data_IF_069754506272
#
_entry.id   IF_069754506272
#
_cell.length_a   1.000
_cell.length_b   1.000
_cell.length_c   1.000
_cell.angle_alpha   90.00
_cell.angle_beta   90.00
_cell.angle_gamma   90.00
#
_symmetry.space_group_name_H-M   'P 1'
#
loop_
_entity.id
_entity.type
_entity.pdbx_description
1 polymer ?
#
# COMPACT_ATOMS: atom_id res chain seq x y z
N UNK A 1 -10.59 5.51 -23.30
CA UNK A 1 -9.73 3.55 -23.18
C UNK A 1 -10.37 3.74 -21.56
N UNK A 2 -10.69 2.91 -20.93
CA UNK A 2 -10.98 2.73 -19.71
C UNK A 2 -10.81 1.49 -18.99
N UNK A 3 -10.12 1.19 -18.02
CA UNK A 3 -9.52 0.32 -17.95
C UNK A 3 -9.86 -0.17 -16.02
N UNK A 4 -10.42 -1.16 -15.55
CA UNK A 4 -10.43 -1.02 -13.89
C UNK A 4 -9.37 -2.45 -13.96
N UNK A 5 -9.04 -2.65 -13.26
CA UNK A 5 -7.69 -3.39 -12.78
C UNK A 5 -8.35 -3.94 -10.93
N UNK A 6 -8.35 -5.30 -10.94
CA UNK A 6 -8.33 -5.19 -9.72
C UNK A 6 -6.97 -6.30 -9.07
N UNK A 7 -6.22 -5.68 -8.09
CA UNK A 7 -4.85 -6.39 -8.37
C UNK A 7 -4.61 -6.86 -6.39
N UNK A 8 -4.73 -8.30 -6.49
CA UNK A 8 -4.21 -8.88 -5.03
C UNK A 8 -2.92 -9.08 -4.81
N UNK A 9 -2.23 -9.25 -3.18
CA UNK A 9 -1.39 -9.54 -3.25
C UNK A 9 -0.49 -9.19 -2.06
N UNK A 10 0.63 -8.93 -1.49
CA UNK A 10 1.30 -8.30 -0.68
C UNK A 10 1.75 -7.00 -0.29
N UNK A 11 1.22 -6.38 1.04
CA UNK A 11 1.31 -5.07 1.48
C UNK A 11 2.60 -4.81 2.79
N UNK A 12 3.50 -4.24 3.09
CA UNK A 12 4.07 -4.17 3.89
C UNK A 12 4.07 -2.54 4.62
N UNK A 13 4.25 -2.45 6.31
CA UNK A 13 4.09 -1.21 6.73
C UNK A 13 5.29 -1.25 7.65
N UNK A 14 6.18 0.01 8.23
CA UNK A 14 6.43 -0.05 9.49
C UNK A 14 5.61 -0.42 10.54
N UNK A 15 6.49 -0.99 11.61
CA UNK A 15 5.79 -1.24 13.04
C UNK A 15 7.41 -0.68 13.88
N UNK A 16 6.28 -0.04 14.36
CA UNK A 16 7.46 -0.26 16.04
C UNK A 16 6.77 -0.63 17.13
N UNK A 17 7.29 -1.75 17.96
CA UNK A 17 7.39 -2.63 18.79
C UNK A 17 8.25 -1.78 19.72
N UNK A 18 7.50 -2.06 21.16
CA UNK A 18 8.06 -2.01 22.38
C UNK A 18 8.70 -3.52 22.89
N UNK A 19 9.38 -3.92 23.13
CA UNK A 19 9.89 -5.18 23.45
C UNK A 19 10.79 -5.44 25.20
N UNK A 20 10.23 -6.13 25.89
CA UNK A 20 11.49 -6.02 26.41
C UNK A 20 12.51 -6.91 26.68
N UNK A 21 13.75 -5.96 27.63
CA UNK A 21 14.82 -6.59 27.08
C UNK A 21 15.11 -7.05 28.81
N UNK A 22 15.73 -8.27 28.89
CA UNK A 22 16.42 -8.83 30.32
C UNK A 22 18.10 -7.99 29.88
N UNK A 23 18.47 -7.69 31.07
CA UNK A 23 19.93 -7.27 31.59
C UNK A 23 20.50 -7.67 32.94
N UNK A 24 21.85 -8.40 32.86
CA UNK A 24 21.84 -9.10 34.24
C UNK A 24 21.88 -8.00 35.25
N UNK A 25 21.47 -7.68 36.20
CA UNK A 25 22.24 -6.89 37.29
C UNK A 25 23.14 -7.42 37.88
N UNK A 26 24.29 -7.04 37.78
CA UNK A 26 25.28 -7.77 39.08
C UNK A 26 25.23 -7.34 40.62
N UNK A 27 24.81 -5.88 40.91
CA UNK A 27 24.73 -5.51 41.91
C UNK A 27 23.79 -6.25 43.51
N UNK A 28 22.35 -6.18 42.31
CA UNK A 28 20.90 -7.02 43.09
C UNK A 28 21.24 -8.62 42.89
N UNK A 29 22.16 -9.18 41.79
CA UNK A 29 22.22 -10.56 41.47
C UNK A 29 20.77 -11.31 41.09
N UNK A 30 20.29 -10.18 40.17
CA UNK A 30 18.38 -10.25 39.37
C UNK A 30 18.65 -9.88 38.14
N UNK A 31 17.79 -10.56 37.78
CA UNK A 31 17.35 -9.72 35.87
C UNK A 31 16.55 -8.82 36.01
N UNK A 32 17.24 -7.39 35.52
CA UNK A 32 16.32 -6.27 35.49
C UNK A 32 15.56 -6.23 34.17
N UNK A 33 14.30 -5.91 34.11
CA UNK A 33 13.09 -5.86 32.80
C UNK A 33 13.68 -4.38 32.52
N UNK A 34 13.79 -4.13 31.09
CA UNK A 34 13.79 -2.91 30.58
C UNK A 34 13.06 -3.03 29.15
N UNK A 35 13.00 -2.08 28.63
CA UNK A 35 12.36 -1.51 26.81
C UNK A 35 12.89 -1.55 25.93
N UNK A 36 13.11 -1.96 24.85
CA UNK A 36 13.67 -1.52 23.72
C UNK A 36 12.57 -1.22 22.68
N UNK A 37 12.74 -0.11 21.71
CA UNK A 37 12.13 0.15 20.88
C UNK A 37 12.59 -0.27 19.67
N UNK A 38 11.71 -1.71 18.85
CA UNK A 38 12.87 -2.29 17.98
C UNK A 38 11.32 -1.73 16.60
N UNK A 39 12.08 -1.60 15.33
CA UNK A 39 11.61 -0.97 14.39
C UNK A 39 11.66 -2.34 13.29
N UNK A 40 10.13 -2.96 13.41
CA UNK A 40 9.80 -3.80 11.97
C UNK A 40 9.20 -3.71 10.75
N UNK A 41 8.95 -4.32 9.58
CA UNK A 41 8.05 -4.43 8.63
C UNK A 41 7.32 -5.53 9.31
N UNK A 42 5.61 -4.98 8.24
CA UNK A 42 4.51 -5.89 9.08
C UNK A 42 4.17 -6.19 7.74
N UNK A 43 4.16 -6.99 7.21
CA UNK A 43 3.18 -7.52 5.93
C UNK A 43 1.90 -7.81 6.60
N UNK A 44 1.16 -7.88 5.24
CA UNK A 44 -0.13 -8.20 5.24
C UNK A 44 -0.95 -8.94 4.08
N UNK A 45 -1.79 -9.54 3.61
CA UNK A 45 -2.57 -9.60 2.36
C UNK A 45 -2.86 -8.31 2.02
N UNK A 46 -3.23 -7.70 0.90
CA UNK A 46 -3.88 -6.81 0.48
C UNK A 46 -4.29 -6.72 -1.24
N UNK A 47 -5.36 -6.23 -1.21
CA UNK A 47 -5.85 -5.79 -2.75
C UNK A 47 -6.09 -4.19 -2.79
N UNK A 48 -5.99 -3.76 -3.91
CA UNK A 48 -5.65 -2.98 -4.45
C UNK A 48 -6.72 -2.83 -5.82
N UNK A 49 -7.15 -1.66 -5.96
CA UNK A 49 -8.64 -1.51 -7.00
C UNK A 49 -7.63 -0.25 -7.67
N UNK A 50 -7.64 -0.64 -8.84
CA UNK A 50 -7.14 0.91 -9.80
C UNK A 50 -7.98 1.55 -11.15
N UNK A 51 -8.61 2.56 -11.63
CA UNK A 51 -9.63 2.92 -12.55
C UNK A 51 -9.13 3.84 -12.93
N UNK A 52 -8.88 3.50 -14.71
CA UNK A 52 -8.62 4.47 -15.40
C UNK A 52 -9.23 5.00 -16.27
N UNK A 53 -9.52 6.19 -16.30
CA UNK A 53 -10.84 7.03 -17.78
C UNK A 53 -10.02 8.20 -18.32
N UNK A 54 -8.90 7.42 -19.62
CA UNK A 54 -8.55 8.53 -20.82
C UNK A 54 -7.41 9.05 -19.78
N UNK A 55 -7.31 9.71 -18.82
CA UNK A 55 -6.18 10.65 -18.83
C UNK A 55 -6.41 10.78 -17.32
N UNK A 56 -7.41 10.57 -16.39
CA UNK A 56 -7.71 10.87 -15.12
C UNK A 56 -7.85 9.05 -14.67
N UNK A 57 -7.16 8.84 -13.49
CA UNK A 57 -7.19 7.70 -12.67
C UNK A 57 -7.35 7.82 -10.71
N UNK A 58 -7.41 6.50 -10.49
CA UNK A 58 -8.52 6.52 -9.17
C UNK A 58 -7.63 5.06 -8.68
N UNK A 59 -6.99 5.33 -7.22
CA UNK A 59 -6.47 4.15 -6.87
C UNK A 59 -7.36 4.14 -5.44
N UNK A 60 -8.26 2.73 -5.42
CA UNK A 60 -9.10 2.43 -4.19
C UNK A 60 -7.46 1.51 -2.90
N UNK A 61 -7.58 1.77 -1.78
CA UNK A 61 -6.38 1.89 -0.86
C UNK A 61 -7.22 0.94 0.10
N UNK A 62 -6.96 -0.14 1.00
CA UNK A 62 -7.54 -0.77 1.86
C UNK A 62 -6.87 -0.26 2.68
N UNK A 63 -7.72 0.25 3.97
CA UNK A 63 -7.13 0.92 5.39
C UNK A 63 -5.43 0.63 5.92
N UNK A 64 -5.26 -0.86 5.65
CA UNK A 64 -3.87 -1.30 6.36
C UNK A 64 -2.71 -0.65 5.38
N UNK A 65 -3.44 -0.10 3.96
CA UNK A 65 -1.94 0.71 3.39
C UNK A 65 -2.28 2.09 3.77
N UNK A 66 -3.20 2.26 4.58
CA UNK A 66 -3.47 4.32 4.50
C UNK A 66 -2.36 4.34 5.90
N UNK A 67 -2.05 5.14 6.23
CA UNK A 67 -1.08 5.82 7.40
C UNK A 67 -1.93 6.52 8.03
N UNK A 68 -1.69 6.24 9.65
CA UNK A 68 -2.85 6.94 10.42
C UNK A 68 -2.88 8.51 10.29
N UNK A 69 -2.37 9.39 10.00
CA UNK A 69 -2.34 10.71 9.23
C UNK A 69 -2.00 10.53 8.11
N UNK A 70 -3.43 10.87 7.25
CA UNK A 70 -3.46 11.13 5.87
C UNK A 70 -4.45 12.39 5.91
N UNK A 71 -4.27 12.78 4.51
CA UNK A 71 -5.37 13.85 3.72
C UNK A 71 -6.43 12.94 3.68
N UNK A 72 -8.19 13.32 3.09
CA UNK A 72 -9.10 13.38 3.17
C UNK A 72 -9.44 12.19 1.99
N UNK A 73 -9.43 11.22 1.75
CA UNK A 73 -9.78 10.23 0.59
C UNK A 73 -11.39 10.21 0.24
N UNK A 74 -11.55 10.19 -0.73
CA UNK A 74 -13.17 9.76 -1.11
C UNK A 74 -13.55 8.56 -1.13
N UNK A 75 -13.79 8.30 0.15
CA UNK A 75 -14.25 6.95 0.07
C UNK A 75 -13.55 5.51 0.26
N UNK A 76 -11.91 6.13 0.62
CA UNK A 76 -10.79 5.33 0.36
C UNK A 76 -10.38 5.25 -1.29
N UNK A 77 -10.92 5.85 -2.38
CA UNK A 77 -10.40 6.06 -3.25
C UNK A 77 -9.18 7.60 -2.99
N UNK A 78 -8.21 7.63 -4.65
CA UNK A 78 -7.07 8.37 -4.06
C UNK A 78 -7.29 9.20 -5.75
N UNK A 79 -6.48 9.80 -5.86
CA UNK A 79 -6.43 10.51 -7.36
C UNK A 79 -5.20 10.18 -7.79
N UNK A 80 -4.57 9.73 -8.95
CA UNK A 80 -3.52 9.38 -9.82
C UNK A 80 -3.23 10.40 -10.23
N UNK A 81 -2.68 11.32 -9.77
CA UNK A 81 -1.40 12.40 -9.70
C UNK A 81 -0.16 11.66 -11.54
N UNK A 82 0.35 12.91 -12.18
CA UNK A 82 1.62 12.41 -13.31
C UNK A 82 1.10 10.63 -13.56
N UNK A 83 0.07 10.62 -14.14
CA UNK A 83 -0.74 9.49 -14.77
C UNK A 83 -0.02 9.24 -16.20
N UNK A 84 0.66 8.38 -16.06
CA UNK A 84 1.37 7.84 -17.87
C UNK A 84 0.45 6.24 -18.11
N UNK A 85 0.29 6.21 -18.87
CA UNK A 85 -0.37 5.44 -19.65
C UNK A 85 0.42 4.78 -20.83
N UNK A 86 1.12 3.71 -20.68
CA UNK A 86 2.25 3.19 -21.84
C UNK A 86 2.17 1.91 -22.38
N UNK A 87 2.04 1.10 -23.91
CA UNK A 87 1.64 0.22 -24.02
C UNK A 87 2.65 -1.10 -23.41
N UNK A 88 3.49 -0.96 -22.36
CA UNK A 88 3.76 -1.83 -21.39
C UNK A 88 3.48 -1.59 -19.96
N UNK A 89 3.31 -0.55 -19.66
CA UNK A 89 3.61 -0.04 -18.23
C UNK A 89 2.77 1.06 -17.84
N UNK A 90 2.24 1.28 -17.15
CA UNK A 90 0.90 2.07 -16.52
C UNK A 90 2.28 2.45 -14.82
N UNK A 91 2.16 4.22 -14.81
CA UNK A 91 2.70 4.78 -13.89
C UNK A 91 2.45 5.58 -13.63
N UNK A 92 2.16 6.27 -11.91
CA UNK A 92 1.61 7.05 -11.52
C UNK A 92 1.83 7.31 -9.89
N UNK A 93 1.23 8.40 -9.22
CA UNK A 93 1.47 8.73 -8.15
C UNK A 93 0.58 9.57 -7.49
N UNK A 94 0.15 9.00 -6.24
CA UNK A 94 -1.15 9.46 -5.21
C UNK A 94 -0.10 10.38 -3.67
N UNK A 95 -0.96 10.96 -3.67
CA UNK A 95 -1.25 11.85 -2.38
C UNK A 95 -1.84 11.60 -0.87
N UNK A 96 -1.04 10.40 -0.23
CA UNK A 96 -1.35 10.04 1.02
C UNK A 96 -1.66 10.97 1.60
N UNK A 97 -0.63 12.03 2.27
CA UNK A 97 -0.54 13.42 2.48
C UNK A 97 0.78 14.63 2.49
N UNK A 98 1.21 15.60 2.83
CA UNK A 98 2.33 16.61 2.62
C UNK A 98 3.26 15.62 2.20
N UNK A 99 4.10 14.75 3.09
CA UNK A 99 4.93 14.26 3.08
C UNK A 99 5.30 12.51 2.59
N UNK A 100 4.24 12.17 2.49
CA UNK A 100 3.81 10.80 1.29
C UNK A 100 2.85 10.82 0.36
N UNK A 101 3.97 10.38 -0.52
CA UNK A 101 3.25 10.60 -1.83
C UNK A 101 4.11 9.15 -3.03
N UNK A 102 3.26 8.02 -2.43
CA UNK A 102 3.47 6.35 -3.17
C UNK A 102 3.61 6.74 -4.47
N UNK A 103 4.58 6.32 -5.48
CA UNK A 103 4.50 5.77 -6.52
C UNK A 103 3.97 4.31 -6.73
N UNK A 104 3.25 4.44 -8.14
CA UNK A 104 2.34 3.06 -8.81
C UNK A 104 2.68 2.83 -9.76
N UNK A 105 3.39 1.39 -10.08
CA UNK A 105 4.08 0.97 -11.38
C UNK A 105 2.82 -0.23 -11.35
N UNK A 106 2.41 -0.48 -12.84
CA UNK A 106 1.74 -1.77 -13.31
C UNK A 106 2.48 -2.35 -14.55
N UNK A 107 3.17 -3.27 -14.75
CA UNK A 107 3.40 -4.04 -15.79
C UNK A 107 2.43 -4.82 -16.23
N UNK A 108 1.94 -4.08 -17.74
CA UNK A 108 0.86 -4.62 -18.41
C UNK A 108 1.02 -5.89 -19.18
N UNK A 109 2.34 -6.39 -19.17
CA UNK A 109 3.04 -7.63 -19.88
C UNK A 109 2.70 -8.84 -18.92
N UNK A 110 3.22 -8.55 -17.78
CA UNK A 110 2.45 -9.88 -16.61
C UNK A 110 2.24 -9.49 -15.60
N UNK A 111 1.15 -8.48 -15.53
CA UNK A 111 0.00 -7.84 -14.16
C UNK A 111 0.73 -7.73 -13.30
N UNK A 112 2.10 -7.51 -13.02
CA UNK A 112 2.68 -7.33 -11.93
C UNK A 112 2.64 -5.42 -11.66
N UNK A 113 2.12 -5.14 -10.35
CA UNK A 113 2.20 -4.16 -9.64
C UNK A 113 2.94 -3.97 -8.18
N UNK A 114 3.24 -2.48 -8.67
CA UNK A 114 4.25 -2.42 -7.37
C UNK A 114 3.19 -0.63 -6.46
N UNK A 115 3.36 -0.75 -5.53
CA UNK A 115 3.39 0.28 -4.77
C UNK A 115 4.54 0.94 -4.12
N UNK A 116 5.49 1.83 -4.59
CA UNK A 116 6.58 2.01 -3.36
C UNK A 116 6.46 3.24 -2.11
N UNK A 117 6.41 3.36 -1.40
CA UNK A 117 5.65 4.46 -0.57
C UNK A 117 5.97 3.95 0.90
N UNK A 118 5.59 4.71 2.28
CA UNK A 118 5.96 4.50 3.24
C UNK A 118 5.42 3.16 3.61
N UNK A 119 4.12 2.61 3.13
CA UNK A 119 3.53 1.33 3.32
C UNK A 119 3.85 1.26 1.66
N UNK A 120 4.26 0.16 1.59
CA UNK A 120 4.43 -1.07 0.06
C UNK A 120 3.43 -1.71 -0.35
N UNK A 121 3.48 -1.84 -1.52
CA UNK A 121 2.05 -2.98 -2.17
C UNK A 121 3.18 -3.79 -3.34
N UNK A 122 3.21 -5.47 -3.28
CA UNK A 122 3.06 -6.03 -4.63
C UNK A 122 2.48 -6.98 -4.76
N UNK A 123 1.85 -7.46 -6.16
CA UNK A 123 1.15 -8.11 -6.52
C UNK A 123 1.19 -7.97 -8.21
N UNK A 124 -0.38 -8.75 -8.28
CA UNK A 124 -0.65 -9.15 -9.59
C UNK A 124 -2.17 -8.14 -9.94
N UNK A 125 -2.11 -7.57 -10.93
CA UNK A 125 -3.28 -7.30 -11.24
C UNK A 125 -4.10 -8.07 -12.69
N UNK A 126 -5.36 -8.05 -12.65
CA UNK A 126 -6.07 -8.69 -13.45
C UNK A 126 -7.56 -7.31 -13.88
N UNK A 127 -7.38 -7.40 -15.47
CA UNK A 127 -8.58 -6.40 -15.75
C UNK A 127 -10.04 -6.65 -15.46
N UNK A 128 -10.83 -6.16 -14.77
CA UNK A 128 -11.86 -6.75 -14.49
C UNK A 128 -13.00 -5.93 -15.73
N UNK A 129 -13.60 -6.68 -16.41
CA UNK A 129 -14.12 -6.45 -17.60
C UNK A 129 -15.70 -6.36 -17.45
N UNK A 130 -16.02 -5.76 -16.23
CA UNK A 130 -17.38 -5.45 -15.58
C UNK A 130 -18.28 -6.40 -16.66
N UNK A 131 -18.22 -7.94 -16.68
CA UNK A 131 -19.26 -8.06 -17.31
C UNK A 131 -20.78 -7.62 -16.25
N UNK A 132 -21.09 -7.60 -17.41
CA UNK A 132 -22.61 -6.37 -17.31
C UNK A 132 -23.57 -7.85 -16.96
N UNK A 133 -23.55 -8.02 -15.38
CA UNK A 133 -24.99 -8.97 -14.75
C UNK A 133 -25.09 -7.90 -13.76
N UNK A 134 -26.26 -7.15 -13.09
CA UNK A 134 -26.64 -6.66 -12.31
C UNK A 134 -27.60 -8.48 -12.04
N UNK A 135 -26.87 -8.91 -10.62
CA UNK A 135 -27.02 -10.13 -9.87
C UNK A 135 -26.62 -9.91 -8.35
N UNK A 136 -27.13 -9.88 -7.23
CA UNK A 136 -28.82 -9.94 -6.45
C UNK A 136 -28.96 -8.60 -5.92
#
# INVERSE_FOLDING_TARGET
>A
MDLHLVCYGEGARPEAQSVPTLHWNRRHKEFDTDYATVMSRKEFDAMVQIDIHGDSGHIYLPKKLVPPIHTTSDNGWWEITDLQVGPREIRGRYRLNGLNKPKISINRMTGHASIEGQSGFSGTCTEDNGDTSRRF
#
